data_IF_163837253505
#
_entry.id   IF_163837253505
#
_cell.length_a   1.000
_cell.length_b   1.000
_cell.length_c   1.000
_cell.angle_alpha   90.00
_cell.angle_beta   90.00
_cell.angle_gamma   90.00
#
_symmetry.space_group_name_H-M   'P 1'
#
loop_
_entity.id
_entity.type
_entity.pdbx_description
1 polymer ?
#
# COMPACT_ATOMS: atom_id res chain seq x y z
N UNK A 1 2.27 21.68 2.64
CA UNK A 1 2.54 21.13 2.53
C UNK A 1 2.01 19.68 2.86
N UNK A 2 2.30 18.42 1.68
CA UNK A 2 1.57 17.29 2.22
C UNK A 2 1.53 16.15 1.31
N UNK A 3 2.72 16.02 0.61
CA UNK A 3 3.55 14.79 0.50
C UNK A 3 4.77 14.80 0.97
N UNK A 4 4.28 13.93 2.02
CA UNK A 4 5.46 13.20 2.99
C UNK A 4 5.83 11.63 2.95
N UNK A 5 6.83 11.50 2.05
CA UNK A 5 7.06 10.04 2.40
C UNK A 5 7.51 9.10 3.21
N UNK A 6 6.80 8.35 3.82
CA UNK A 6 7.37 7.30 5.13
C UNK A 6 9.13 7.03 4.82
N UNK A 7 9.86 6.66 5.96
CA UNK A 7 11.10 6.20 5.28
C UNK A 7 10.66 4.89 5.56
N UNK A 8 11.87 3.78 4.90
CA UNK A 8 11.80 2.49 4.69
C UNK A 8 11.72 2.23 6.55
N UNK A 9 12.37 2.77 7.67
CA UNK A 9 12.38 2.15 8.68
C UNK A 9 11.05 2.36 9.79
N UNK A 10 10.22 3.41 9.29
CA UNK A 10 8.78 3.37 9.69
C UNK A 10 8.22 2.56 9.41
N UNK A 11 8.05 2.39 7.92
CA UNK A 11 7.47 0.72 7.35
C UNK A 11 7.77 -0.19 7.83
N UNK A 12 9.00 -0.46 7.77
CA UNK A 12 9.43 -1.89 8.57
C UNK A 12 9.35 -2.17 10.01
N UNK A 13 9.28 -0.96 11.18
CA UNK A 13 8.85 -1.02 12.35
C UNK A 13 6.99 -0.98 12.18
N UNK A 14 6.29 -0.62 11.13
CA UNK A 14 4.41 -1.00 11.46
C UNK A 14 4.55 -2.42 11.37
N UNK A 15 5.51 -3.14 10.00
CA UNK A 15 4.91 -4.65 9.56
C UNK A 15 4.90 -4.91 11.11
N UNK A 16 6.37 -5.00 11.64
CA UNK A 16 6.82 -5.71 12.94
C UNK A 16 5.22 -5.21 14.05
N UNK A 17 4.94 -4.50 14.10
CA UNK A 17 4.12 -4.19 15.02
C UNK A 17 2.67 -4.72 14.59
N UNK A 18 2.61 -5.02 13.39
CA UNK A 18 1.33 -5.84 12.96
C UNK A 18 1.14 -6.79 13.61
N UNK A 19 2.33 -7.56 12.48
CA UNK A 19 2.86 -9.13 13.28
C UNK A 19 2.77 -9.61 14.51
N UNK A 20 3.36 -8.76 15.68
CA UNK A 20 3.47 -9.29 17.03
C UNK A 20 2.04 -8.89 17.19
N UNK A 21 1.05 -7.93 17.16
CA UNK A 21 0.04 -7.52 17.56
C UNK A 21 -1.08 -8.62 16.87
N UNK A 22 -1.12 -8.78 16.01
CA UNK A 22 -1.85 -9.97 15.47
C UNK A 22 -2.78 -9.03 14.46
N UNK A 23 -2.84 -7.35 14.20
CA UNK A 23 -2.87 -6.52 13.15
C UNK A 23 -2.52 -6.66 11.99
N UNK A 24 -4.10 -6.09 10.61
CA UNK A 24 -3.81 -6.12 9.61
C UNK A 24 -2.97 -4.68 8.94
N UNK A 25 -2.26 -4.90 8.50
CA UNK A 25 -1.53 -4.19 7.82
C UNK A 25 -2.22 -3.74 6.21
N UNK A 26 -2.89 -2.02 6.25
CA UNK A 26 -3.23 -1.60 5.25
C UNK A 26 -2.51 -0.52 4.70
N UNK A 27 -2.41 -0.90 3.01
CA UNK A 27 -1.47 0.42 2.71
C UNK A 27 -2.66 0.81 1.19
N UNK A 28 -2.99 2.17 2.09
CA UNK A 28 -3.64 2.74 0.87
C UNK A 28 -3.06 3.57 -0.12
N UNK A 29 -3.13 2.94 -1.52
CA UNK A 29 -2.39 3.22 -2.14
C UNK A 29 -3.20 3.83 -3.30
N UNK A 30 -3.94 4.56 -3.47
CA UNK A 30 -4.57 5.25 -4.36
C UNK A 30 -4.16 5.98 -5.27
N UNK A 31 -3.43 7.20 -4.07
CA UNK A 31 -2.42 7.83 -4.69
C UNK A 31 -0.99 7.55 -4.76
N UNK A 32 -0.51 6.70 -4.53
CA UNK A 32 1.12 6.07 -4.90
C UNK A 32 1.15 5.13 -5.61
N UNK A 33 -0.06 4.26 -5.77
CA UNK A 33 -0.12 2.98 -6.75
C UNK A 33 -0.37 3.41 -8.51
N UNK A 34 -0.22 2.74 -9.33
CA UNK A 34 -0.34 2.49 -10.24
C UNK A 34 0.80 3.45 -10.87
N UNK A 35 1.88 3.12 -10.54
CA UNK A 35 3.15 3.71 -11.14
C UNK A 35 3.71 5.01 -10.32
N UNK A 36 3.01 5.65 -9.87
CA UNK A 36 3.42 7.07 -9.46
C UNK A 36 4.50 7.28 -9.06
N UNK A 37 5.09 6.25 -8.08
CA UNK A 37 6.71 6.58 -7.26
C UNK A 37 7.38 5.34 -8.00
N UNK A 38 7.38 5.06 -9.37
CA UNK A 38 8.45 4.73 -10.42
C UNK A 38 7.81 3.25 -10.28
N UNK A 39 7.09 2.51 -9.23
CA UNK A 39 6.70 0.95 -8.97
C UNK A 39 5.13 0.76 -9.70
N UNK A 40 4.74 -0.07 -9.61
CA UNK A 40 3.48 -0.49 -9.63
C UNK A 40 2.63 0.04 -8.87
N UNK A 41 3.14 -0.32 -7.10
CA UNK A 41 2.85 -0.20 -6.22
C UNK A 41 3.75 0.25 -5.28
N UNK A 42 3.71 1.31 -4.79
CA UNK A 42 5.04 1.97 -3.70
C UNK A 42 5.12 0.75 -2.67
N UNK A 43 4.70 -0.30 -2.20
CA UNK A 43 5.55 -1.39 -1.11
C UNK A 43 6.22 -2.13 -1.67
N UNK A 44 5.96 -2.25 -3.35
CA UNK A 44 7.01 -3.07 -3.89
C UNK A 44 8.70 -2.45 -3.64
N UNK A 45 8.30 -0.91 -4.05
CA UNK A 45 9.97 0.14 -3.82
C UNK A 45 10.36 0.20 -2.21
N UNK A 46 9.51 -0.21 -1.04
CA UNK A 46 9.52 0.02 0.13
C UNK A 46 10.13 -1.66 0.35
N UNK A 47 9.39 -2.55 -0.02
CA UNK A 47 10.01 -4.04 0.27
C UNK A 47 9.50 -4.13 1.35
N UNK A 48 7.69 -3.75 1.97
CA UNK A 48 7.53 -4.14 3.17
C UNK A 48 5.88 -4.58 2.56
N UNK A 49 5.20 -5.71 1.98
CA UNK A 49 4.43 -6.37 1.72
C UNK A 49 2.78 -6.18 2.96
N UNK A 50 1.86 -5.11 2.27
CA UNK A 50 0.66 -5.09 3.45
C UNK A 50 0.06 -6.36 3.51
N UNK A 51 -0.93 -6.73 4.29
CA UNK A 51 -2.39 -7.92 4.18
C UNK A 51 -3.40 -7.62 3.39
N UNK A 52 -3.09 -5.59 3.33
CA UNK A 52 -4.84 -5.50 2.16
C UNK A 52 -3.79 -4.09 1.35
N UNK A 53 -4.41 -4.06 -0.03
CA UNK A 53 -4.11 -2.91 -0.31
C UNK A 53 -5.40 -2.17 -1.32
N UNK A 54 -5.49 -0.78 -1.48
CA UNK A 54 -6.38 -0.42 -2.07
C UNK A 54 -5.70 0.40 -3.32
N UNK A 55 -6.42 0.65 -4.26
CA UNK A 55 -6.35 1.47 -5.48
C UNK A 55 -7.18 1.73 -6.14
N UNK A 56 -6.82 2.77 -6.70
CA UNK A 56 -8.61 3.81 -7.40
C UNK A 56 -7.17 4.65 -8.31
N UNK A 57 -7.73 5.67 -8.59
CA UNK A 57 -7.44 7.22 -9.15
C UNK A 57 -6.74 6.60 -10.77
N UNK A 58 -5.14 6.76 -10.53
CA UNK A 58 -4.61 5.87 -11.52
C UNK A 58 -4.87 4.28 -11.97
N UNK A 59 -5.28 3.27 -11.28
CA UNK A 59 -5.74 2.41 -11.79
C UNK A 59 -7.42 2.92 -13.02
N UNK A 60 -8.10 3.72 -12.78
CA UNK A 60 -9.55 3.71 -13.89
C UNK A 60 -8.83 4.96 -14.86
N UNK A 61 -7.17 5.46 -14.93
CA UNK A 61 -7.25 6.35 -15.65
C UNK A 61 -7.94 7.64 -16.03
N UNK A 62 -8.95 7.94 -15.12
CA UNK A 62 -10.51 8.96 -15.36
C UNK A 62 -11.47 8.11 -15.98
N UNK A 63 -11.45 6.88 -15.53
CA UNK A 63 -13.02 5.98 -15.50
C UNK A 63 -13.28 5.75 -13.88
N UNK A 64 -14.60 5.46 -12.88
CA UNK A 64 -14.56 5.89 -12.32
C UNK A 64 -14.29 3.73 -11.76
N UNK A 65 -13.64 3.82 -11.14
CA UNK A 65 -13.12 2.33 -10.76
C UNK A 65 -12.25 2.22 -8.94
N UNK A 66 -12.04 1.37 -8.54
CA UNK A 66 -10.94 0.73 -7.65
C UNK A 66 -11.38 -0.74 -7.23
N UNK A 67 -10.53 -1.01 -6.57
CA UNK A 67 -10.25 -2.54 -5.79
C UNK A 67 -9.67 -2.66 -4.96
N UNK A 68 -9.75 -3.12 -3.88
CA UNK A 68 -8.75 -3.42 -2.91
C UNK A 68 -8.24 -5.48 -3.13
N UNK A 69 -6.95 -5.15 -2.59
CA UNK A 69 -6.59 -6.71 -3.25
C UNK A 69 -6.19 -6.70 -1.30
N UNK A 70 -5.82 -8.35 -1.71
CA UNK A 70 -5.80 -9.34 0.14
C UNK A 70 -5.48 -10.66 -0.48
N UNK A 71 -3.43 -10.37 0.76
CA UNK A 71 -3.27 -11.90 0.66
C UNK A 71 -4.02 -13.04 0.90
N UNK A 72 -3.74 -14.24 0.15
CA UNK A 72 -4.84 -15.19 0.11
C UNK A 72 -5.08 -15.98 1.03
N UNK A 73 -4.66 -15.74 2.42
CA UNK A 73 -4.98 -15.95 3.84
C UNK A 73 -5.99 -15.19 4.30
N UNK A 74 -6.12 -14.21 3.55
CA UNK A 74 -7.56 -13.50 4.30
C UNK A 74 -8.69 -13.32 3.13
N UNK A 75 -8.55 -13.73 2.13
CA UNK A 75 -9.50 -13.93 0.99
C UNK A 75 -10.35 -15.00 1.38
#
# INVERSE_FOLDING_TARGET
>A
SGVVSATPEFLEGIRELCDRHRALLIFDEVQTGNGRTGHLYAYMGYGVTPDILTTAKGLGGGFPISAMLTTSTIA
#
